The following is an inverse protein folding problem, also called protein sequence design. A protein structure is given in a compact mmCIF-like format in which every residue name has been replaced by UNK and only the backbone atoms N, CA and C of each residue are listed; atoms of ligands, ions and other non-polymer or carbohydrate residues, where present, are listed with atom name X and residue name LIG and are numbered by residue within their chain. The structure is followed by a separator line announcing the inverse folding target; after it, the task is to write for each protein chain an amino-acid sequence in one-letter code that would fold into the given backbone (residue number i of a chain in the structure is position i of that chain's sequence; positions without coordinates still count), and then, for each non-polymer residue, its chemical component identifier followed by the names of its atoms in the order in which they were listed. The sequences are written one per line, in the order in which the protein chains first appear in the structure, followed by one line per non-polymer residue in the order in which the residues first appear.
data_IF_743404997394
#
_entry.id   IF_743404997394
#
_cell.length_a   1.000
_cell.length_b   1.000
_cell.length_c   1.000
_cell.angle_alpha   90.00
_cell.angle_beta   90.00
_cell.angle_gamma   90.00
#
_symmetry.space_group_name_H-M   'P 1'
#
loop_
_entity.id
_entity.type
_entity.pdbx_description
1 polymer ?
#
# COMPACT_ATOMS: atom_id res chain seq x y z
N UNK A 1 19.95 3.41 8.33
CA UNK A 1 18.68 2.67 7.44
C UNK A 1 17.77 3.39 7.43
N UNK A 2 17.66 4.01 6.00
CA UNK A 2 16.21 4.65 5.56
C UNK A 2 15.08 3.60 5.79
N UNK A 3 14.12 4.04 6.10
CA UNK A 3 12.76 3.35 6.08
C UNK A 3 12.40 4.13 4.61
N UNK A 4 12.58 3.81 2.99
CA UNK A 4 12.28 4.58 2.23
C UNK A 4 11.21 4.12 2.13
N UNK A 5 10.13 5.13 1.84
CA UNK A 5 8.33 5.52 1.68
C UNK A 5 8.66 5.20 0.32
N UNK A 6 8.00 3.46 0.29
CA UNK A 6 7.89 3.26 -0.96
C UNK A 6 6.84 4.02 -2.33
N UNK A 7 5.35 3.89 -1.77
CA UNK A 7 4.26 4.79 -2.45
C UNK A 7 3.42 5.63 -2.63
N UNK A 8 3.14 6.62 -2.99
CA UNK A 8 2.23 7.85 -2.37
C UNK A 8 1.27 7.63 -3.54
N UNK A 9 -0.05 6.97 -2.66
CA UNK A 9 -1.33 6.15 -3.60
C UNK A 9 -2.20 7.68 -3.98
N UNK A 10 -2.60 8.87 -3.23
CA UNK A 10 -3.19 9.92 -3.80
C UNK A 10 -2.09 11.35 -4.34
N UNK A 11 -1.16 11.20 -4.85
CA UNK A 11 -0.50 12.49 -5.27
C UNK A 11 -1.40 12.79 -6.32
N UNK A 12 -2.05 12.19 -7.01
CA UNK A 12 -3.40 12.20 -7.88
C UNK A 12 -4.56 11.63 -7.18
N UNK A 13 -5.12 12.34 -7.26
CA UNK A 13 -7.01 12.49 -6.93
C UNK A 13 -7.38 11.18 -8.15
N UNK A 14 -7.22 10.35 -8.80
CA UNK A 14 -7.49 9.77 -10.12
C UNK A 14 -7.57 8.44 -9.61
N UNK A 15 -9.09 7.39 -10.10
CA UNK A 15 -9.07 6.20 -9.23
C UNK A 15 -7.69 5.05 -9.71
N UNK A 16 -7.46 5.59 -11.42
CA UNK A 16 -6.41 4.67 -11.94
C UNK A 16 -5.25 4.84 -11.67
N UNK A 17 -4.92 5.94 -10.88
CA UNK A 17 -3.32 6.42 -11.08
C UNK A 17 -3.77 5.68 -9.42
N UNK A 18 -4.80 6.34 -8.83
CA UNK A 18 -3.97 5.05 -7.26
C UNK A 18 -4.48 3.46 -7.60
N UNK A 19 -5.02 2.91 -8.63
CA UNK A 19 -5.40 1.41 -8.50
C UNK A 19 -3.52 1.11 -9.30
N UNK A 20 -3.06 1.78 -9.88
CA UNK A 20 -1.44 1.64 -10.30
C UNK A 20 -0.29 1.93 -9.70
N UNK A 21 -0.59 2.90 -8.26
CA UNK A 21 -0.34 3.03 -7.60
C UNK A 21 0.05 1.65 -6.49
N UNK A 22 -1.63 1.52 -6.37
CA UNK A 22 -1.24 -0.10 -5.03
C UNK A 22 -0.78 -1.38 -6.07
N UNK A 23 -0.94 -1.31 -7.39
CA UNK A 23 -0.09 -2.29 -7.93
C UNK A 23 1.57 -1.78 -7.72
N UNK A 24 1.61 -1.06 -7.87
CA UNK A 24 3.60 -0.59 -7.77
C UNK A 24 3.81 -1.59 -5.88
N UNK A 25 3.25 -0.75 -5.41
CA UNK A 25 3.24 -1.65 -3.64
C UNK A 25 3.14 -2.75 -4.00
N UNK A 26 2.36 -3.61 -4.22
CA UNK A 26 2.39 -4.81 -4.70
C UNK A 26 3.29 -5.32 -5.22
N UNK A 27 4.14 -4.89 -6.13
CA UNK A 27 5.39 -5.61 -7.11
C UNK A 27 6.49 -5.51 -6.03
N UNK A 28 6.39 -3.77 -5.30
CA UNK A 28 7.61 -3.69 -4.18
C UNK A 28 7.51 -5.11 -3.08
N UNK A 29 6.17 -5.47 -2.50
CA UNK A 29 6.06 -6.45 -1.30
C UNK A 29 6.26 -7.48 -1.90
N UNK A 30 6.03 -7.74 -3.21
CA UNK A 30 6.69 -9.18 -3.76
C UNK A 30 8.23 -9.73 -3.69
N UNK A 31 9.04 -8.32 -4.26
CA UNK A 31 10.40 -8.37 -4.12
C UNK A 31 11.02 -8.15 -2.84
N UNK A 32 10.29 -7.14 -2.02
CA UNK A 32 11.31 -7.43 -0.85
C UNK A 32 10.42 -7.53 0.59
N UNK A 33 9.59 -8.49 0.46
CA UNK A 33 8.73 -8.94 1.54
C UNK A 33 7.62 -7.95 2.25
N UNK A 34 7.64 -7.20 1.87
CA UNK A 34 6.96 -5.55 2.75
C UNK A 34 6.97 -4.49 1.58
N UNK A 35 5.69 -3.61 1.69
CA UNK A 35 5.59 -2.21 1.00
C UNK A 35 4.89 -1.11 2.24
N UNK A 36 5.66 -0.03 2.12
CA UNK A 36 4.63 1.22 2.86
C UNK A 36 4.17 2.14 2.13
N UNK A 37 3.17 2.02 2.15
CA UNK A 37 1.74 3.07 1.10
C UNK A 37 1.51 4.25 2.32
N UNK A 38 1.31 5.61 1.40
CA UNK A 38 1.45 6.73 1.97
C UNK A 38 0.00 7.12 1.59
N UNK A 39 -1.10 7.44 1.92
CA UNK A 39 -2.11 8.03 1.31
C UNK A 39 -2.91 8.95 2.34
N UNK A 40 -3.33 9.81 1.85
CA UNK A 40 -4.03 11.05 2.54
C UNK A 40 -5.65 10.67 2.44
N UNK A 41 -6.44 10.92 3.02
CA UNK A 41 -7.95 10.78 3.71
C UNK A 41 -8.74 11.68 2.76
N UNK A 42 -8.57 10.49 1.45
CA UNK A 42 -9.59 11.71 0.47
C UNK A 42 -10.92 10.28 0.42
N UNK A 43 -12.25 10.99 -0.49
CA UNK A 43 -12.91 10.23 -0.64
C UNK A 43 -12.84 9.03 -1.37
N UNK A 44 -12.36 9.60 -2.51
CA UNK A 44 -11.69 8.69 -3.85
C UNK A 44 -10.73 7.73 -3.69
N UNK A 45 -9.90 8.47 -2.38
CA UNK A 45 -8.72 7.33 -1.91
C UNK A 45 -9.77 6.19 -1.10
N UNK A 46 -10.18 6.66 -0.29
CA UNK A 46 -10.88 5.40 0.29
C UNK A 46 -11.43 4.82 -0.20
N UNK A 47 -12.31 4.95 -0.84
CA UNK A 47 -13.15 3.72 -1.95
C UNK A 47 -12.46 2.17 -3.08
N UNK A 48 -11.28 3.61 -3.22
CA UNK A 48 -10.52 2.50 -3.98
C UNK A 48 -9.50 1.72 -3.13
N UNK A 49 -8.67 2.21 -2.10
CA UNK A 49 -8.78 1.38 -0.84
C UNK A 49 -9.02 0.21 -0.55
N UNK A 50 -10.23 0.32 -0.32
CA UNK A 50 -11.08 -0.35 0.30
C UNK A 50 -11.35 -1.55 -0.85
N UNK A 51 -11.92 -1.16 -1.34
CA UNK A 51 -12.15 -2.32 -2.67
C UNK A 51 -10.57 -3.40 -2.97
N UNK A 52 -9.71 -2.79 -3.30
CA UNK A 52 -7.91 -2.90 -3.04
C UNK A 52 -8.00 -4.02 -1.86
N UNK A 53 -8.57 -3.55 -0.53
CA UNK A 53 -8.38 -4.37 0.68
C UNK A 53 -8.73 -5.58 0.49
N UNK A 54 -10.29 -5.60 0.12
CA UNK A 54 -11.12 -6.65 0.06
C UNK A 54 -10.25 -7.65 -1.11
N UNK A 55 -9.84 -7.31 -1.69
CA UNK A 55 -9.10 -8.13 -2.51
C UNK A 55 -7.46 -8.78 -2.49
N UNK A 56 -6.88 -8.07 -1.30
CA UNK A 56 -5.60 -8.37 -0.75
C UNK A 56 -5.16 -9.74 -0.70
N UNK A 57 -6.18 -10.50 0.55
CA UNK A 57 -6.34 -11.31 1.18
C UNK A 57 -6.35 -12.55 -0.06
N UNK A 58 -6.97 -12.51 -1.21
CA UNK A 58 -6.82 -13.41 -2.63
C UNK A 58 -6.14 -13.14 -3.11
N UNK A 59 -4.76 -12.02 -3.09
CA UNK A 59 -3.56 -11.74 -3.75
C UNK A 59 -2.48 -12.60 -3.13
N UNK A 60 -2.97 -12.81 -1.57
CA UNK A 60 -1.73 -13.28 -0.85
C UNK A 60 -0.98 -12.39 -0.18
N UNK A 61 -1.53 -10.75 0.15
CA UNK A 61 -0.80 -10.00 1.10
C UNK A 61 -1.69 -9.94 2.42
N UNK A 62 -0.91 -9.60 3.00
CA UNK A 62 -1.75 -9.36 4.88
C UNK A 62 -1.28 -7.66 4.88
N UNK A 63 -2.18 -7.08 5.20
CA UNK A 63 -2.42 -5.66 5.75
C UNK A 63 -2.18 -5.83 7.24
N UNK A 64 -0.99 -5.44 7.71
CA UNK A 64 -0.57 -5.00 9.24
C UNK A 64 -0.79 -3.42 9.49
N UNK A 65 -0.36 -3.01 10.48
CA UNK A 65 -0.25 -1.78 11.06
C UNK A 65 1.57 -1.30 10.44
N UNK A 66 1.95 -0.31 10.50
CA UNK A 66 2.90 -0.25 10.64
C UNK A 66 3.92 -0.48 11.80
N UNK A 67 3.22 -0.72 13.11
CA UNK A 67 4.17 -1.30 13.80
C UNK A 67 4.43 -2.14 14.34
N UNK A 68 3.51 -3.15 13.02
CA UNK A 68 3.58 -4.80 13.52
C UNK A 68 5.30 -5.24 11.97
N UNK A 69 5.77 -4.18 11.39
CA UNK A 69 6.52 -3.72 10.11
C UNK A 69 7.46 -3.32 10.98
N UNK A 70 7.37 -2.20 11.68
CA UNK A 70 8.96 -1.98 12.59
C UNK A 70 9.25 -3.33 13.70
N UNK A 71 8.86 -4.59 13.94
CA UNK A 71 9.05 -5.28 14.75
C UNK A 71 9.95 -6.61 14.33
N UNK A 72 9.97 -6.42 12.89
CA UNK A 72 10.62 -7.71 12.38
C UNK A 72 12.50 -7.32 11.19
N UNK A 73 11.84 -5.83 11.81
CA UNK A 73 13.67 -5.41 11.40
C UNK A 73 14.84 -5.43 12.87
N UNK A 74 14.25 -5.97 13.84
CA UNK A 74 15.24 -5.99 14.98
C UNK A 74 15.69 -7.30 15.19
#
# INVERSE_FOLDING_TARGET
PTLERDVFIDNELVPDKIRLQLQRAEDIARARGSAILIGHPHKETLDVLRNWIDTLEARGFLLVPLTAVLTEKG
#
